data_IF_325891787862
#
_entry.id   IF_325891787862
#
_cell.length_a   1.000
_cell.length_b   1.000
_cell.length_c   1.000
_cell.angle_alpha   90.00
_cell.angle_beta   90.00
_cell.angle_gamma   90.00
#
_symmetry.space_group_name_H-M   'P 1'
#
loop_
_entity.id
_entity.type
_entity.pdbx_description
1 polymer ?
#
# COMPACT_ATOMS: atom_id res chain seq x y z
N UNK A 1 -0.33 18.23 38.26
CA UNK A 1 -0.49 19.21 36.95
C UNK A 1 0.20 19.31 35.48
N UNK A 2 -0.46 19.32 34.84
CA UNK A 2 -0.06 19.66 33.01
C UNK A 2 1.18 18.54 32.73
N UNK A 3 1.10 17.55 31.78
CA UNK A 3 1.52 16.90 29.87
C UNK A 3 2.60 18.02 30.09
N UNK A 4 3.33 17.16 29.47
CA UNK A 4 4.07 17.55 27.79
C UNK A 4 5.24 16.23 26.90
N UNK A 5 3.77 15.49 26.83
CA UNK A 5 4.35 14.76 25.27
C UNK A 5 4.67 15.79 24.22
N UNK A 6 5.72 16.24 23.64
CA UNK A 6 6.14 16.55 22.46
C UNK A 6 7.88 16.77 21.72
N UNK A 7 8.33 16.05 20.42
CA UNK A 7 7.27 16.25 19.59
C UNK A 7 8.17 15.01 18.93
N UNK A 8 7.71 14.78 17.95
CA UNK A 8 8.18 14.32 17.07
C UNK A 8 8.92 14.89 15.50
N UNK A 9 10.32 14.98 16.09
CA UNK A 9 11.27 15.10 15.01
C UNK A 9 11.22 15.22 13.69
N UNK A 10 10.45 15.59 13.06
CA UNK A 10 10.95 16.18 11.38
C UNK A 10 12.21 15.34 10.67
N UNK A 11 12.05 14.23 9.94
CA UNK A 11 13.17 13.65 9.32
C UNK A 11 11.70 14.77 8.10
N UNK A 12 11.85 15.94 7.16
CA UNK A 12 11.19 16.72 5.97
C UNK A 12 12.66 15.87 5.47
N UNK A 13 12.45 14.83 4.69
CA UNK A 13 12.97 13.98 3.47
C UNK A 13 11.83 14.52 2.37
N UNK A 14 12.64 15.45 1.55
CA UNK A 14 12.39 16.07 -0.05
C UNK A 14 11.52 15.40 -0.64
N UNK A 15 10.26 14.99 -0.49
CA UNK A 15 9.03 14.44 -1.28
C UNK A 15 9.33 15.08 -2.47
N UNK A 16 10.18 14.85 -3.80
CA UNK A 16 9.85 15.65 -4.60
C UNK A 16 10.94 15.99 -5.59
N UNK A 17 12.21 15.55 -5.46
CA UNK A 17 13.19 15.66 -6.59
C UNK A 17 14.06 14.70 -6.48
N UNK A 18 13.59 13.70 -7.44
CA UNK A 18 14.88 13.11 -8.43
C UNK A 18 13.59 11.63 -8.86
N UNK A 19 12.56 12.24 -10.10
CA UNK A 19 11.76 11.20 -10.66
C UNK A 19 11.47 11.65 -12.08
N UNK A 20 12.49 12.36 -12.57
CA UNK A 20 12.67 12.66 -14.01
C UNK A 20 14.23 11.75 -14.09
N UNK A 21 13.61 10.83 -15.15
CA UNK A 21 14.86 10.16 -16.14
C UNK A 21 15.42 8.82 -15.45
N UNK A 22 14.99 7.36 -15.67
CA UNK A 22 15.31 6.47 -16.10
C UNK A 22 14.36 5.36 -16.15
N UNK A 23 14.07 4.98 -17.40
CA UNK A 23 13.39 3.37 -17.70
C UNK A 23 11.89 3.20 -16.89
N UNK A 24 11.52 3.58 -18.01
CA UNK A 24 10.18 2.55 -18.67
C UNK A 24 10.38 0.95 -18.13
N UNK A 25 10.10 0.13 -17.22
CA UNK A 25 10.60 -1.57 -17.11
C UNK A 25 9.55 -1.69 -16.45
N UNK A 26 8.65 -2.84 -17.50
CA UNK A 26 7.56 -3.82 -17.54
C UNK A 26 6.40 -2.66 -15.88
N UNK A 27 5.88 -1.84 -16.04
CA UNK A 27 4.14 -1.50 -15.74
C UNK A 27 3.53 -3.20 -15.76
N UNK A 28 3.61 -3.42 -14.45
CA UNK A 28 2.46 -4.24 -14.15
C UNK A 28 1.12 -3.19 -13.64
N UNK A 29 0.57 -3.60 -14.74
CA UNK A 29 -1.02 -2.52 -13.79
C UNK A 29 -1.81 -3.29 -12.82
N UNK A 30 -1.51 -2.56 -11.76
CA UNK A 30 -2.58 -3.09 -10.82
C UNK A 30 -3.63 -3.36 -11.26
N UNK A 31 -4.34 -4.20 -10.96
CA UNK A 31 -5.85 -4.62 -11.39
C UNK A 31 -6.25 -3.66 -9.77
N UNK A 32 -7.17 -2.77 -9.90
CA UNK A 32 -7.41 -1.99 -8.42
C UNK A 32 -7.76 -2.86 -7.25
N UNK A 33 -8.34 -3.51 -7.50
CA UNK A 33 -8.68 -5.08 -6.73
C UNK A 33 -7.86 -5.31 -5.50
N UNK A 34 -7.08 -5.90 -6.51
CA UNK A 34 -5.60 -6.51 -6.10
C UNK A 34 -4.57 -6.05 -4.70
N UNK A 35 -4.33 -4.40 -5.63
CA UNK A 35 -3.74 -3.64 -4.67
C UNK A 35 -4.61 -3.02 -3.35
N UNK A 36 -6.07 -2.81 -3.86
CA UNK A 36 -6.86 -2.76 -1.93
C UNK A 36 -7.02 -4.12 -1.43
N UNK A 37 -6.54 -5.34 -2.45
CA UNK A 37 -6.62 -6.68 -1.18
C UNK A 37 -5.55 -6.57 -0.23
N UNK A 38 -4.41 -6.45 -0.94
CA UNK A 38 -2.62 -6.22 -0.77
C UNK A 38 -2.65 -5.36 0.68
N UNK A 39 -3.39 -4.15 0.26
CA UNK A 39 -3.46 -3.15 2.08
C UNK A 39 -4.36 -3.43 2.94
N UNK A 40 -5.90 -4.27 2.33
CA UNK A 40 -6.32 -4.55 3.73
C UNK A 40 -5.22 -5.08 4.77
N UNK A 41 -5.21 -6.43 3.88
CA UNK A 41 -3.99 -7.48 4.12
C UNK A 41 -2.66 -6.73 5.20
N UNK A 42 -2.27 -6.26 4.47
CA UNK A 42 -1.83 -5.39 4.95
C UNK A 42 -1.52 -4.70 6.54
N UNK A 43 -2.95 -3.84 6.64
CA UNK A 43 -3.46 -3.24 7.71
C UNK A 43 -3.81 -4.35 8.57
N UNK A 44 -4.02 -5.58 8.19
CA UNK A 44 -4.74 -6.79 9.76
C UNK A 44 -3.02 -7.77 9.92
N UNK A 45 -2.53 -7.65 9.28
CA UNK A 45 -1.06 -7.94 9.77
C UNK A 45 -0.15 -7.18 10.74
N UNK A 46 -0.28 -6.00 10.45
CA UNK A 46 0.78 -4.79 11.16
C UNK A 46 -0.51 -4.25 11.90
N UNK A 47 -1.62 -4.02 12.12
CA UNK A 47 -2.70 -2.92 13.02
C UNK A 47 -2.54 -1.74 12.50
N UNK A 48 -2.29 -0.71 13.32
CA UNK A 48 -1.95 0.83 13.30
C UNK A 48 -1.29 1.21 12.18
N UNK A 49 -1.71 1.63 10.70
CA UNK A 49 -0.33 1.51 9.46
C UNK A 49 -0.83 3.19 8.88
N UNK A 50 0.22 3.83 9.03
CA UNK A 50 0.06 5.21 8.07
C UNK A 50 0.19 5.18 6.70
N UNK A 51 -0.93 5.95 5.64
CA UNK A 51 -0.56 6.37 4.33
C UNK A 51 0.58 6.22 3.94
N UNK A 52 1.54 6.84 4.84
CA UNK A 52 2.80 7.13 4.32
C UNK A 52 3.55 5.71 4.53
N UNK A 53 3.61 5.18 4.91
CA UNK A 53 4.15 3.31 5.36
C UNK A 53 3.34 2.65 4.36
N UNK A 54 2.42 2.69 4.00
CA UNK A 54 1.51 1.88 2.88
C UNK A 54 2.00 2.12 1.26
N UNK A 55 2.41 3.98 1.28
CA UNK A 55 2.98 4.02 -0.07
C UNK A 55 4.72 3.34 -0.07
N UNK A 56 5.18 3.54 0.99
CA UNK A 56 6.37 2.96 1.03
C UNK A 56 6.98 1.47 0.93
N UNK A 57 5.95 0.74 1.64
CA UNK A 57 5.85 -0.34 1.51
C UNK A 57 5.66 -0.99 -0.58
N UNK A 58 4.31 -0.42 -1.28
CA UNK A 58 4.05 -0.19 -2.57
C UNK A 58 5.43 -0.21 -3.50
N UNK A 59 6.29 0.78 -2.68
CA UNK A 59 7.46 1.36 -3.81
C UNK A 59 8.53 0.07 -3.29
N UNK A 60 8.52 -0.56 -2.38
CA UNK A 60 10.05 -1.53 -1.70
C UNK A 60 9.33 -2.83 -2.62
N UNK A 61 7.93 -2.95 -2.48
CA UNK A 61 7.88 -4.56 -3.35
C UNK A 61 7.27 -3.74 -4.91
N UNK A 62 7.61 -2.87 -5.88
CA UNK A 62 8.19 -2.49 -7.10
C UNK A 62 7.08 -2.45 -7.78
N UNK A 63 6.04 -1.42 -7.16
CA UNK A 63 4.42 -1.21 -7.64
C UNK A 63 4.61 0.36 -7.67
N UNK A 64 4.99 0.94 -8.56
CA UNK A 64 4.38 2.45 -9.20
C UNK A 64 2.43 2.40 -9.03
N UNK A 65 2.19 3.75 -8.69
CA UNK A 65 0.89 3.65 -8.65
C UNK A 65 0.57 5.22 -8.91
N UNK A 66 -0.05 5.37 -10.31
CA UNK A 66 -0.10 6.37 -10.91
C UNK A 66 -0.72 7.56 -10.26
N UNK A 67 -0.39 9.18 -10.27
CA UNK A 67 -0.79 10.37 -9.75
C UNK A 67 -0.07 10.80 -8.17
N UNK A 68 -1.17 10.26 -7.52
CA UNK A 68 -0.87 10.40 -6.03
C UNK A 68 -1.10 9.87 -5.03
N UNK A 69 0.03 9.19 -4.85
CA UNK A 69 -0.33 7.79 -4.18
C UNK A 69 -0.73 7.68 -2.98
N UNK A 70 -0.72 8.59 -2.26
CA UNK A 70 -1.44 9.09 -0.75
C UNK A 70 -3.21 8.62 -1.04
N UNK A 71 -3.23 9.69 -2.34
CA UNK A 71 -5.32 9.88 -3.12
C UNK A 71 -5.25 8.49 -3.07
N UNK A 72 -4.71 7.88 -3.81
CA UNK A 72 -4.92 5.95 -4.40
C UNK A 72 -5.14 5.18 -3.58
N UNK A 73 -3.92 5.28 -2.59
CA UNK A 73 -4.00 4.06 -1.45
C UNK A 73 -5.41 4.34 -0.59
N UNK A 74 -6.00 5.98 0.05
CA UNK A 74 -7.36 6.47 0.26
C UNK A 74 -8.48 5.83 -0.30
N UNK A 75 -8.45 5.91 -1.90
CA UNK A 75 -9.50 5.60 -2.60
C UNK A 75 -9.71 4.13 -2.78
N UNK A 76 -8.57 3.07 -2.65
CA UNK A 76 -8.77 2.29 -2.23
C UNK A 76 -9.55 1.55 -1.55
N UNK A 77 -8.85 1.64 -0.15
CA UNK A 77 -9.51 1.80 1.43
C UNK A 77 -10.70 1.89 1.10
N UNK A 78 -11.65 3.38 0.75
CA UNK A 78 -12.41 3.88 1.16
C UNK A 78 -13.50 2.79 1.23
N UNK A 79 -13.79 1.77 -0.26
CA UNK A 79 -14.57 0.36 0.32
C UNK A 79 -14.49 -0.35 1.25
N UNK A 80 -13.51 -0.33 1.40
CA UNK A 80 -13.26 -1.18 2.75
C UNK A 80 -13.53 -1.11 4.29
N UNK A 81 -13.37 0.85 4.02
CA UNK A 81 -13.98 0.65 5.31
C UNK A 81 -15.17 1.44 5.54
N UNK A 82 -15.97 1.13 4.16
CA UNK A 82 -17.54 1.38 4.85
C UNK A 82 -18.06 -0.06 4.92
N UNK A 83 -17.22 -1.35 4.74
CA UNK A 83 -17.45 -2.31 4.81
C UNK A 83 -16.64 -3.16 6.10
N UNK A 84 -16.74 -1.95 7.04
CA UNK A 84 -15.92 -2.49 8.40
C UNK A 84 -14.60 -3.10 8.14
N UNK A 85 -13.94 -3.44 7.14
CA UNK A 85 -13.34 -4.43 7.17
C UNK A 85 -11.53 -3.79 7.58
N UNK A 86 -11.85 -1.96 7.35
CA UNK A 86 -10.55 -1.40 7.87
C UNK A 86 -11.16 -0.11 8.56
N UNK A 87 -11.07 0.23 9.56
CA UNK A 87 -11.14 2.00 10.37
C UNK A 87 -10.45 2.56 10.37
N UNK A 88 -10.64 3.69 9.73
CA UNK A 88 -9.55 5.30 9.91
C UNK A 88 -9.70 5.47 11.29
N UNK A 89 -8.14 5.34 11.82
CA UNK A 89 -7.91 6.21 13.07
C UNK A 89 -7.48 7.15 13.69
N UNK A 90 -7.42 7.57 12.44
CA UNK A 90 -6.69 9.11 12.29
C UNK A 90 -6.67 9.99 11.04
N UNK A 91 -5.93 11.15 11.04
CA UNK A 91 -5.93 11.36 9.77
C UNK A 91 -4.53 10.79 8.82
N UNK A 92 -5.12 9.81 8.37
CA UNK A 92 -4.07 9.55 7.15
C UNK A 92 -3.60 7.57 7.99
N UNK A 93 -4.72 7.67 8.91
CA UNK A 93 -4.07 6.45 9.66
C UNK A 93 -5.20 5.11 9.69
N UNK A 94 -5.11 4.19 9.55
CA UNK A 94 -5.79 3.45 9.48
C UNK A 94 -5.50 1.94 10.13
N UNK A 95 -6.82 1.03 10.67
CA UNK A 95 -6.49 0.02 11.81
C UNK A 95 -7.61 -1.38 11.28
N UNK A 96 -7.13 -2.14 11.98
CA UNK A 96 -8.03 -3.30 11.50
C UNK A 96 -9.45 -3.20 12.07
N UNK A 97 -10.20 -3.71 11.01
CA UNK A 97 -11.92 -3.84 11.46
C UNK A 97 -12.46 -5.11 11.49
N UNK A 98 -13.85 -5.60 10.99
CA UNK A 98 -13.52 -6.92 10.93
C UNK A 98 -13.87 -7.67 9.43
N UNK A 99 -12.32 -8.58 9.81
CA UNK A 99 -12.53 -9.50 7.93
C UNK A 99 -12.63 -10.82 8.42
N UNK A 100 -14.15 -11.20 7.29
CA UNK A 100 -13.85 -12.33 7.85
C UNK A 100 -13.23 -13.87 7.58
N UNK A 101 -12.90 -14.89 8.13
CA UNK A 101 -11.99 -15.67 7.59
C UNK A 101 -11.81 -16.02 5.97
N UNK A 102 -13.05 -16.18 5.69
CA UNK A 102 -13.21 -17.04 4.18
C UNK A 102 -12.85 -15.65 3.03
N UNK A 103 -13.19 -14.35 3.65
CA UNK A 103 -12.61 -13.63 2.53
C UNK A 103 -11.23 -13.06 2.82
N UNK A 104 -10.61 -12.80 4.06
CA UNK A 104 -9.02 -13.11 4.27
C UNK A 104 -8.46 -14.00 3.31
N UNK A 105 -9.10 -15.34 3.57
CA UNK A 105 -8.68 -16.67 2.55
C UNK A 105 -8.56 -15.94 1.47
N UNK A 106 -9.53 -15.61 0.57
CA UNK A 106 -10.08 -15.61 -0.65
C UNK A 106 -8.80 -14.17 -1.13
N UNK A 107 -8.92 -12.79 -0.38
CA UNK A 107 -7.68 -11.79 -0.75
C UNK A 107 -6.47 -12.38 -0.65
N UNK A 108 -6.25 -12.99 0.45
CA UNK A 108 -4.71 -13.91 0.77
C UNK A 108 -4.70 -14.83 -1.06
N UNK A 109 -5.08 -15.10 -1.32
CA UNK A 109 -4.97 -16.30 -2.40
C UNK A 109 -5.13 -15.73 -3.75
N UNK A 110 -5.67 -14.94 -3.71
CA UNK A 110 -5.70 -13.77 -4.91
C UNK A 110 -4.39 -12.65 -4.76
N UNK A 111 -3.94 -12.37 -4.28
CA UNK A 111 -3.09 -10.98 -3.87
C UNK A 111 -1.46 -12.23 -4.11
N UNK A 112 -1.61 -13.31 -3.85
CA UNK A 112 -0.57 -13.91 -3.69
C UNK A 112 -0.23 -14.51 -5.86
N UNK A 113 -1.41 -14.80 -6.17
CA UNK A 113 -1.32 -15.42 -7.65
C UNK A 113 -0.63 -13.93 -7.86
N UNK A 114 -1.23 -12.44 -7.78
CA UNK A 114 -1.08 -11.68 -8.60
C UNK A 114 0.38 -10.79 -8.32
N UNK A 115 0.76 -11.32 -7.13
CA UNK A 115 2.43 -10.80 -6.80
C UNK A 115 3.09 -11.98 -7.55
N UNK A 116 2.71 -13.07 -7.83
CA UNK A 116 3.62 -14.03 -8.53
C UNK A 116 3.57 -13.90 -9.99
N UNK A 117 2.66 -13.47 -10.33
CA UNK A 117 2.25 -12.95 -12.03
C UNK A 117 3.15 -11.27 -12.09
N UNK A 118 3.55 -10.79 -10.64
CA UNK A 118 3.93 -9.23 -11.02
C UNK A 118 5.42 -9.82 -11.21
N UNK A 119 6.07 -10.26 -10.15
CA UNK A 119 7.14 -10.97 -10.46
C UNK A 119 7.90 -11.83 -11.52
N UNK A 120 7.03 -12.57 -11.86
CA UNK A 120 7.72 -13.34 -13.36
C UNK A 120 7.74 -12.18 -14.18
N UNK A 121 7.03 -10.89 -14.42
CA UNK A 121 7.10 -9.87 -15.55
C UNK A 121 7.90 -9.18 -15.53
N UNK A 122 8.62 -8.81 -14.00
CA UNK A 122 10.09 -7.74 -14.04
C UNK A 122 11.13 -8.68 -14.03
N UNK A 123 11.04 -10.03 -13.61
CA UNK A 123 12.51 -10.88 -14.36
C UNK A 123 12.27 -11.09 -15.78
N UNK A 124 10.94 -11.06 -16.86
CA UNK A 124 10.74 -11.17 -18.43
C UNK A 124 11.50 -9.86 -18.55
N UNK A 125 11.56 -8.55 -18.01
CA UNK A 125 11.52 -7.31 -18.34
C UNK A 125 13.26 -6.80 -17.99
N UNK A 126 13.73 -7.77 -17.46
CA UNK A 126 15.57 -7.74 -16.86
C UNK A 126 15.90 -7.87 -18.29
N UNK A 127 16.76 -6.90 -18.94
CA UNK A 127 17.42 -7.18 -20.19
C UNK A 127 18.93 -8.39 -19.92
N UNK A 128 18.98 -9.06 -20.51
CA UNK A 128 19.99 -10.11 -20.33
C UNK A 128 21.35 -9.28 -20.52
N UNK A 129 22.02 -9.47 -19.45
CA UNK A 129 23.53 -9.20 -19.25
C UNK A 129 24.29 -8.70 -20.85
#
# INVERSE_FOLDING_TARGET
MYVAQAPFESLSVPFGALWHGARMAARTRSLRTELRYLLVLHIHRHGLTAVSEMVTMLADLGFDVDGRPSKTVSDALRTDVKLDRVRRRGRGVYGPGALPRSTQHRMRTRTARWMDASAASRVAARPPR
#
